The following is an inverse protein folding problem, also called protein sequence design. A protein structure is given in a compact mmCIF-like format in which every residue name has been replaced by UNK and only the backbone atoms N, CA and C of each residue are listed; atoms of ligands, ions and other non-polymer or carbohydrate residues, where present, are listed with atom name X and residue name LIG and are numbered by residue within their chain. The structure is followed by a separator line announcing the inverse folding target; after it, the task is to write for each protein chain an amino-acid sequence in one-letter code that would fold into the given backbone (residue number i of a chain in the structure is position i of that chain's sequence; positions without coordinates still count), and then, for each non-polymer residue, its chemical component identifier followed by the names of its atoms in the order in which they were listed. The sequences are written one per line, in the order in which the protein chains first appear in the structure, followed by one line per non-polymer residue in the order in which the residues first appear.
data_IF_601542111548
#
_entry.id   IF_601542111548
#
_cell.length_a   1.000
_cell.length_b   1.000
_cell.length_c   1.000
_cell.angle_alpha   90.00
_cell.angle_beta   90.00
_cell.angle_gamma   90.00
#
_symmetry.space_group_name_H-M   'P 1'
#
loop_
_entity.id
_entity.type
_entity.pdbx_description
1 polymer ?
#
# COMPACT_ATOMS: atom_id res chain seq x y z
N UNK A 1 -25.73 1.70 10.68
CA UNK A 1 -25.36 1.69 9.46
C UNK A 1 -24.04 1.88 9.28
N UNK A 2 -23.07 0.71 8.77
CA UNK A 2 -21.99 0.90 8.49
C UNK A 2 -21.42 0.27 7.17
N UNK A 3 -21.59 1.29 6.00
CA UNK A 3 -21.65 1.01 4.49
C UNK A 3 -21.02 0.49 3.81
N UNK A 4 -19.43 1.39 4.55
CA UNK A 4 -18.38 1.53 3.85
C UNK A 4 -17.23 0.52 4.43
N UNK A 5 -17.76 -0.93 4.97
CA UNK A 5 -16.52 -1.68 5.23
C UNK A 5 -16.51 -3.15 4.03
N UNK A 6 -16.77 -3.43 3.10
CA UNK A 6 -16.90 -4.49 2.58
C UNK A 6 -15.82 -4.61 1.47
N UNK A 7 -15.33 -3.07 0.60
CA UNK A 7 -14.79 -3.06 -0.24
C UNK A 7 -13.46 -2.18 -0.40
N UNK A 8 -12.84 -3.06 0.69
CA UNK A 8 -11.16 -3.05 0.46
C UNK A 8 -10.76 -3.48 -0.08
N UNK A 9 -9.81 -3.20 -0.99
CA UNK A 9 -9.16 -4.30 -2.14
C UNK A 9 -7.55 -4.43 -1.49
N UNK A 10 -7.43 -3.65 -0.40
CA UNK A 10 -6.10 -3.93 0.24
C UNK A 10 -6.50 -3.56 1.54
N UNK A 11 -6.26 -5.24 2.19
CA UNK A 11 -6.77 -5.75 3.59
C UNK A 11 -5.96 -7.01 3.74
N UNK A 12 -5.35 -6.25 5.26
CA UNK A 12 -4.10 -6.76 5.61
C UNK A 12 -4.93 -7.71 7.03
N UNK A 13 -4.53 -8.64 7.09
CA UNK A 13 -4.58 -9.38 8.51
C UNK A 13 -3.44 -8.56 9.13
N UNK A 14 -3.52 -8.72 10.74
CA UNK A 14 -2.62 -7.86 12.03
C UNK A 14 -1.73 -9.38 12.25
N UNK A 15 -0.32 -8.83 12.21
CA UNK A 15 0.59 -10.14 13.06
C UNK A 15 -0.54 -10.11 14.65
N UNK A 16 0.28 -11.60 15.32
CA UNK A 16 -0.55 -11.85 16.53
C UNK A 16 0.42 -11.09 18.01
N UNK A 17 0.46 -10.80 18.78
CA UNK A 17 1.21 -10.16 20.11
C UNK A 17 1.83 -10.09 19.90
N UNK A 18 3.38 -10.90 19.33
CA UNK A 18 4.36 -11.02 19.67
C UNK A 18 4.69 -10.61 18.22
N UNK A 19 4.22 -9.57 17.20
CA UNK A 19 4.53 -8.61 16.26
C UNK A 19 4.66 -10.16 14.91
N UNK A 20 4.18 -11.33 14.84
CA UNK A 20 4.26 -11.84 14.16
C UNK A 20 3.39 -12.46 13.32
N UNK A 21 3.77 -12.76 11.94
CA UNK A 21 2.64 -13.00 10.63
C UNK A 21 2.65 -14.45 10.93
N UNK A 22 1.25 -15.43 10.96
CA UNK A 22 1.93 -16.70 10.68
C UNK A 22 2.13 -17.06 9.36
N UNK A 23 1.98 -18.09 8.73
CA UNK A 23 2.24 -18.36 7.29
C UNK A 23 1.18 -17.85 6.52
N UNK A 24 0.16 -18.43 7.08
CA UNK A 24 -0.91 -18.09 6.07
C UNK A 24 -1.91 -16.67 6.09
N UNK A 25 -1.61 -16.21 6.92
CA UNK A 25 -1.25 -14.30 7.14
C UNK A 25 -0.46 -14.02 5.94
N UNK A 26 0.97 -14.34 6.11
CA UNK A 26 1.65 -13.67 4.83
C UNK A 26 1.22 -13.94 3.93
N UNK A 27 0.62 -15.31 3.30
CA UNK A 27 0.04 -15.76 2.14
C UNK A 27 -1.01 -14.72 1.71
N UNK A 28 -2.04 -14.36 3.14
CA UNK A 28 -3.18 -13.83 2.74
C UNK A 28 -3.00 -12.10 2.31
N UNK A 29 -1.39 -11.61 3.02
CA UNK A 29 -1.06 -10.16 2.88
C UNK A 29 -0.78 -10.09 1.76
N UNK A 30 -0.02 -11.30 0.93
CA UNK A 30 0.75 -11.08 -0.27
C UNK A 30 -0.34 -11.16 -1.30
N UNK A 31 -1.61 -11.63 -0.96
CA UNK A 31 -2.74 -11.51 -2.22
C UNK A 31 -3.49 -10.56 -1.99
N UNK A 32 -3.56 -9.89 -0.93
CA UNK A 32 -4.03 -8.45 -1.00
C UNK A 32 -3.58 -7.52 -1.35
N UNK A 33 -2.24 -7.35 -1.25
CA UNK A 33 -0.97 -6.61 -1.73
C UNK A 33 -1.05 -7.10 -3.44
N UNK A 34 -0.50 -7.68 -3.96
CA UNK A 34 -0.90 -7.97 -5.54
C UNK A 34 -2.02 -7.21 -5.97
N UNK A 35 -3.25 -7.06 -5.70
CA UNK A 35 -4.25 -6.15 -6.08
C UNK A 35 -4.26 -4.62 -6.39
N UNK A 36 -3.22 -4.46 -5.78
CA UNK A 36 -2.96 -3.10 -5.50
C UNK A 36 -1.51 -2.63 -6.24
N UNK A 37 -0.62 -3.75 -6.62
CA UNK A 37 0.83 -3.41 -6.82
C UNK A 37 0.58 -3.49 -8.66
N UNK A 38 1.39 -2.49 -9.55
CA UNK A 38 1.71 -2.74 -11.04
C UNK A 38 2.59 -3.19 -11.10
N UNK A 39 3.13 -4.68 -11.70
CA UNK A 39 4.35 -5.02 -11.91
C UNK A 39 5.03 -4.67 -12.53
N UNK A 40 4.22 -3.86 -13.67
CA UNK A 40 4.69 -3.63 -14.97
C UNK A 40 4.94 -2.15 -14.97
N UNK A 41 4.89 -1.14 -13.69
CA UNK A 41 4.82 -0.16 -13.28
C UNK A 41 4.87 0.46 -12.24
N UNK A 42 6.25 -0.61 -11.53
CA UNK A 42 6.24 -0.40 -10.15
C UNK A 42 5.65 0.51 -9.00
N UNK A 43 6.08 1.92 -9.70
CA UNK A 43 5.52 3.42 -8.93
C UNK A 43 4.43 4.04 -9.04
N UNK A 44 3.49 3.20 -10.04
CA UNK A 44 2.13 3.46 -10.41
C UNK A 44 1.52 2.31 -9.43
N UNK A 45 2.17 1.92 -8.79
CA UNK A 45 1.09 0.72 -7.26
C UNK A 45 0.45 1.69 -6.53
N UNK A 46 -0.66 1.49 -6.18
CA UNK A 46 -1.65 2.21 -5.27
C UNK A 46 -0.68 2.21 -4.15
N UNK A 47 -0.58 1.08 -3.35
CA UNK A 47 0.09 1.10 -2.43
C UNK A 47 1.71 2.03 -2.16
N UNK A 48 1.99 2.48 -2.89
CA UNK A 48 3.25 3.96 -2.73
C UNK A 48 2.44 4.63 -3.06
N UNK A 49 1.51 5.41 -4.39
CA UNK A 49 0.83 6.44 -4.32
C UNK A 49 -0.13 6.63 -2.91
N UNK A 50 -0.62 6.24 -2.41
CA UNK A 50 -1.96 6.69 -1.77
C UNK A 50 -1.40 7.02 -0.55
N UNK A 51 -0.48 6.47 0.33
CA UNK A 51 -0.22 6.44 1.47
C UNK A 51 0.89 8.07 1.14
N UNK A 52 1.40 8.35 0.36
CA UNK A 52 2.53 9.73 -0.31
C UNK A 52 1.70 10.59 -0.72
N UNK A 53 0.50 10.80 -0.79
CA UNK A 53 -0.90 11.81 -1.25
C UNK A 53 -0.91 12.79 -0.46
N UNK A 54 -0.77 14.32 -0.48
CA UNK A 54 -1.66 14.75 0.57
C UNK A 54 -3.37 15.03 0.51
N UNK A 55 -3.99 15.46 1.63
CA UNK A 55 -4.98 15.00 1.66
C UNK A 55 -6.25 16.38 0.73
N UNK A 56 -5.59 17.05 0.33
CA UNK A 56 -5.88 17.91 -0.31
C UNK A 56 -5.93 17.69 -2.43
N UNK A 57 -5.67 16.94 -2.39
CA UNK A 57 -5.36 16.22 -3.86
C UNK A 57 -6.49 15.76 -4.33
N UNK A 58 -7.46 15.93 -3.40
CA UNK A 58 -9.08 15.15 -3.42
C UNK A 58 -9.47 16.37 -4.72
N UNK A 59 -9.11 17.42 -4.86
CA UNK A 59 -9.73 18.54 -5.79
C UNK A 59 -9.90 18.31 -7.33
N UNK A 60 -8.78 17.22 -7.61
CA UNK A 60 -9.11 16.66 -8.79
C UNK A 60 -9.66 15.32 -9.23
N UNK A 61 -10.53 15.28 -9.71
CA UNK A 61 -11.58 14.40 -9.83
C UNK A 61 -11.39 13.63 -10.81
N UNK A 62 -10.41 13.83 -11.72
CA UNK A 62 -9.88 13.24 -12.71
C UNK A 62 -8.41 12.11 -12.32
N UNK A 63 -8.03 11.81 -11.21
CA UNK A 63 -7.21 11.61 -10.72
C UNK A 63 -7.19 10.89 -9.55
N UNK A 64 -8.08 9.58 -9.80
CA UNK A 64 -8.94 8.83 -9.46
C UNK A 64 -7.92 7.89 -8.53
N UNK A 65 -6.86 7.86 -8.71
CA UNK A 65 -5.07 7.51 -7.95
C UNK A 65 -5.24 8.31 -6.97
N UNK A 66 -5.53 10.05 -6.84
CA UNK A 66 -5.24 10.51 -5.52
C UNK A 66 -6.18 10.71 -4.82
N UNK A 67 -7.35 10.26 -4.93
CA UNK A 67 -8.50 10.24 -3.52
C UNK A 67 -8.40 9.05 -2.93
N UNK A 68 -8.54 9.68 -1.21
CA UNK A 68 -8.28 8.63 -0.63
C UNK A 68 -8.54 9.64 0.53
N UNK A 69 -9.71 8.74 1.29
CA UNK A 69 -9.74 9.25 2.76
C UNK A 69 -8.96 9.25 4.07
N UNK A 70 -7.60 8.66 3.45
CA UNK A 70 -6.55 8.75 4.79
C UNK A 70 -5.35 9.55 4.73
N UNK A 71 -5.48 10.36 4.04
CA UNK A 71 -4.14 11.63 3.95
C UNK A 71 -2.89 11.31 3.96
N UNK A 72 -2.27 11.82 3.84
CA UNK A 72 -0.63 11.60 4.02
C UNK A 72 0.03 11.23 4.89
N UNK A 73 0.82 9.94 4.80
CA UNK A 73 1.29 9.29 5.99
C UNK A 73 3.01 9.15 6.18
N UNK A 74 3.35 9.07 4.75
CA UNK A 74 4.53 9.63 4.79
C UNK A 74 5.35 10.23 3.71
N UNK A 75 6.47 11.14 3.56
CA UNK A 75 6.35 11.95 2.66
C UNK A 75 6.98 11.34 0.97
N UNK A 76 6.83 12.33 0.25
CA UNK A 76 6.18 11.75 -1.10
C UNK A 76 7.77 11.06 -2.12
N UNK A 77 7.80 9.96 -2.38
CA UNK A 77 8.78 9.12 -3.33
C UNK A 77 10.12 8.62 -2.50
N UNK A 78 10.81 8.76 -3.02
CA UNK A 78 12.11 8.59 -2.71
C UNK A 78 12.76 9.62 -1.51
N UNK A 79 11.75 10.55 -1.01
CA UNK A 79 12.11 11.09 0.44
C UNK A 79 11.93 10.15 1.60
N UNK A 80 10.78 9.10 1.49
CA UNK A 80 10.48 8.13 2.31
C UNK A 80 11.04 6.94 2.14
N UNK A 81 11.43 6.28 3.09
CA UNK A 81 12.36 4.91 3.47
C UNK A 81 11.10 4.11 3.40
N UNK A 82 10.02 4.22 3.81
CA UNK A 82 8.80 3.24 3.57
C UNK A 82 8.77 3.08 1.76
N UNK A 83 8.07 3.90 1.63
CA UNK A 83 8.12 4.45 -0.33
C UNK A 83 9.54 3.38 -0.65
N UNK A 84 10.81 3.31 -0.56
CA UNK A 84 12.17 2.86 -1.28
C UNK A 84 12.10 1.79 -0.55
N UNK A 85 11.62 1.07 0.55
CA UNK A 85 11.37 -0.34 1.04
C UNK A 85 10.50 -0.83 0.26
N UNK A 86 9.27 -0.20 -0.20
CA UNK A 86 8.12 -1.12 -0.60
C UNK A 86 8.09 -1.35 -1.93
N UNK A 87 9.18 -0.14 -2.80
CA UNK A 87 9.31 0.09 -4.14
C UNK A 87 10.65 -1.13 -4.87
N UNK A 88 11.45 -1.61 -3.53
CA UNK A 88 12.04 -2.60 -3.54
C UNK A 88 11.78 -3.29 -3.24
N UNK A 89 10.63 -4.21 -2.70
CA UNK A 89 9.87 -5.38 -2.83
C UNK A 89 9.21 -5.52 -3.79
N UNK A 90 8.47 -4.53 -4.22
CA UNK A 90 7.72 -4.89 -5.73
C UNK A 90 9.30 -5.37 -7.10
N UNK A 91 10.04 -4.74 -6.97
CA UNK A 91 11.32 -5.18 -7.80
C UNK A 91 11.68 -5.99 -7.78
N UNK A 92 11.20 -7.39 -6.50
CA UNK A 92 11.69 -8.39 -6.32
C UNK A 92 13.50 -8.12 -5.44
N UNK A 93 13.76 -7.09 -4.77
CA UNK A 93 14.42 -6.70 -3.98
C UNK A 93 15.09 -9.08 -3.23
N UNK A 94 16.09 -8.96 -3.22
CA UNK A 94 16.30 -10.15 -2.28
C UNK A 94 16.86 -9.90 -0.82
N UNK A 95 16.88 -10.37 0.22
CA UNK A 95 17.38 -10.32 1.33
C UNK A 95 18.63 -10.96 1.01
N UNK A 96 20.10 -9.69 1.60
CA UNK A 96 21.12 -9.98 1.02
C UNK A 96 21.93 -10.77 2.49
N UNK A 97 21.88 -11.83 2.38
CA UNK A 97 22.18 -12.14 3.37
C UNK A 97 23.56 -12.05 4.14
#
# INVERSE_FOLDING_TARGET
MICHANHVIFKLQTPNAEGQFSPQDSESNYKYAMRVVDINNPTRSLILIKPTRPTDAAANVEDYLATHNGGQRWPRNEQSWQYKTILAWIRGARMVN
#
